data_IF_086634202130
#
_entry.id   IF_086634202130
#
_cell.length_a   1.000
_cell.length_b   1.000
_cell.length_c   1.000
_cell.angle_alpha   90.00
_cell.angle_beta   90.00
_cell.angle_gamma   90.00
#
_symmetry.space_group_name_H-M   'P 1'
#
loop_
_entity.id
_entity.type
_entity.pdbx_description
1 polymer ?
#
# COMPACT_ATOMS: atom_id res chain seq x y z
N UNK A 1 -5.93 33.51 12.86
CA UNK A 1 -6.73 33.22 12.12
C UNK A 1 -6.18 31.34 11.48
N UNK A 2 -6.78 30.37 11.76
CA UNK A 2 -6.57 29.37 11.47
C UNK A 2 -7.63 29.10 10.05
N UNK A 3 -6.40 28.11 9.41
CA UNK A 3 -6.71 27.75 7.89
C UNK A 3 -8.20 27.11 8.12
N UNK A 4 -9.13 27.06 6.64
CA UNK A 4 -10.15 26.57 6.79
C UNK A 4 -9.80 24.51 6.46
N UNK A 5 -10.14 23.38 7.18
CA UNK A 5 -10.15 22.17 6.98
C UNK A 5 -10.11 21.99 5.57
N UNK A 6 -9.18 20.92 5.35
CA UNK A 6 -9.11 19.99 4.30
C UNK A 6 -10.57 19.50 3.99
N UNK A 7 -10.92 19.32 2.99
CA UNK A 7 -12.31 18.42 2.92
C UNK A 7 -11.12 16.80 2.63
N UNK A 8 -11.93 16.03 3.01
CA UNK A 8 -11.16 14.54 2.85
C UNK A 8 -11.50 14.29 1.32
N UNK A 9 -10.49 13.72 1.00
CA UNK A 9 -10.51 13.05 -0.38
C UNK A 9 -11.29 12.04 -0.76
N UNK A 10 -11.27 11.03 0.16
CA UNK A 10 -12.15 9.99 -0.18
C UNK A 10 -13.50 10.44 0.29
N UNK A 11 -14.39 8.93 0.04
CA UNK A 11 -16.21 9.09 0.21
C UNK A 11 -15.46 8.36 1.50
N UNK A 12 -17.17 8.76 2.09
CA UNK A 12 -17.98 8.36 3.21
C UNK A 12 -17.53 6.94 3.63
N UNK A 13 -17.49 5.90 2.42
CA UNK A 13 -17.58 4.24 1.98
C UNK A 13 -16.38 4.10 1.84
N UNK A 14 -15.33 4.40 2.00
CA UNK A 14 -13.76 4.12 1.78
C UNK A 14 -13.16 4.61 2.91
N UNK A 15 -12.16 4.02 3.28
CA UNK A 15 -11.04 3.87 4.17
C UNK A 15 -9.61 3.83 3.76
N UNK A 16 -8.51 3.93 4.52
CA UNK A 16 -7.28 4.10 3.62
C UNK A 16 -6.14 3.86 4.64
N UNK A 17 -5.47 3.08 4.07
CA UNK A 17 -3.86 2.83 5.05
C UNK A 17 -2.74 3.22 4.22
N UNK A 18 -1.19 4.15 4.35
CA UNK A 18 -0.52 4.66 3.85
C UNK A 18 0.46 4.07 4.85
N UNK A 19 1.87 3.15 4.11
CA UNK A 19 2.55 2.43 4.61
C UNK A 19 3.95 3.43 4.28
N UNK A 20 4.98 4.02 4.55
CA UNK A 20 6.03 4.65 4.25
C UNK A 20 7.12 4.08 4.52
N UNK A 21 8.03 4.33 3.40
CA UNK A 21 9.52 3.62 3.80
C UNK A 21 9.79 1.68 3.61
N UNK A 22 8.84 1.36 2.85
CA UNK A 22 9.14 0.06 2.77
C UNK A 22 9.99 0.15 1.61
N UNK A 23 11.17 -1.21 1.91
CA UNK A 23 12.79 -1.42 2.18
C UNK A 23 12.30 -1.91 0.20
N UNK A 24 11.91 -1.72 -0.71
CA UNK A 24 11.78 -2.38 -1.82
C UNK A 24 11.19 -1.23 -3.13
N UNK A 25 12.08 -1.45 -4.04
CA UNK A 25 11.80 -0.70 -5.31
C UNK A 25 10.10 -0.40 -5.32
N UNK A 26 10.15 0.63 -6.03
CA UNK A 26 8.64 0.70 -6.32
C UNK A 26 7.78 -0.14 -7.66
N UNK A 27 8.21 -0.69 -8.61
CA UNK A 27 8.27 -1.36 -9.83
C UNK A 27 7.71 -2.91 -9.09
N UNK A 28 8.73 -3.27 -8.09
CA UNK A 28 8.59 -4.83 -7.37
C UNK A 28 7.20 -4.69 -6.65
N UNK A 29 6.90 -3.29 -6.08
CA UNK A 29 6.03 -3.16 -4.75
C UNK A 29 4.76 -3.22 -5.60
N UNK A 30 4.77 -2.82 -6.63
CA UNK A 30 3.52 -2.31 -7.32
C UNK A 30 2.87 -3.86 -8.28
N UNK A 31 4.15 -4.66 -8.39
CA UNK A 31 3.42 -6.10 -8.88
C UNK A 31 2.22 -6.62 -7.89
N UNK A 32 2.86 -6.67 -6.28
CA UNK A 32 2.38 -7.01 -5.29
C UNK A 32 0.76 -6.29 -5.41
N UNK A 33 0.91 -5.33 -5.40
CA UNK A 33 -0.02 -4.40 -5.48
C UNK A 33 -1.29 -4.85 -6.53
N UNK A 34 -1.12 -4.76 -7.64
CA UNK A 34 -1.54 -5.01 -8.90
C UNK A 34 -2.43 -6.25 -8.34
N UNK A 35 -2.04 -7.35 -7.71
CA UNK A 35 -2.50 -8.95 -7.47
C UNK A 35 -3.67 -8.62 -6.48
N UNK A 36 -3.65 -7.48 -6.00
CA UNK A 36 -4.93 -7.73 -4.83
C UNK A 36 -5.70 -6.10 -5.43
N UNK A 37 -5.88 -5.59 -6.28
CA UNK A 37 -6.51 -4.67 -6.75
C UNK A 37 -7.83 -5.40 -7.47
N UNK A 38 -8.87 -4.96 -6.81
CA UNK A 38 -10.17 -5.13 -7.34
C UNK A 38 -10.92 -6.22 -6.42
N UNK A 39 -9.76 -7.08 -5.57
CA UNK A 39 -10.97 -7.78 -5.43
C UNK A 39 -11.44 -7.54 -3.59
N UNK A 40 -12.25 -8.63 -3.05
CA UNK A 40 -12.63 -8.64 -1.91
C UNK A 40 -11.42 -8.64 -0.85
N UNK A 41 -11.49 -8.02 0.23
CA UNK A 41 -10.48 -8.03 0.87
C UNK A 41 -10.39 -9.41 1.44
N UNK A 42 -11.31 -10.31 2.15
CA UNK A 42 -10.72 -11.69 2.32
C UNK A 42 -9.49 -12.24 1.26
N UNK A 43 -9.88 -12.21 0.20
CA UNK A 43 -9.37 -12.72 -1.26
C UNK A 43 -8.11 -12.20 -0.84
N UNK A 44 -7.99 -10.69 -1.16
CA UNK A 44 -7.04 -10.18 -1.25
C UNK A 44 -5.40 -10.73 0.21
N UNK A 45 -6.57 -10.80 1.12
CA UNK A 45 -5.49 -11.61 2.51
C UNK A 45 -5.07 -12.73 2.06
N UNK A 46 -5.94 -13.77 1.33
CA UNK A 46 -5.54 -15.08 1.27
C UNK A 46 -3.98 -14.92 0.38
N UNK A 47 -4.13 -13.82 -0.91
CA UNK A 47 -3.68 -14.02 -2.53
C UNK A 47 -1.99 -13.27 -1.34
N UNK A 48 -2.02 -12.35 -0.82
CA UNK A 48 -0.64 -12.14 0.03
C UNK A 48 -0.73 -12.80 0.86
N UNK A 49 -0.81 -13.87 1.92
CA UNK A 49 -0.68 -14.63 2.33
C UNK A 49 0.18 -15.81 2.01
N UNK A 50 -0.57 -16.25 0.47
CA UNK A 50 0.25 -17.57 -0.02
C UNK A 50 1.26 -17.15 -0.87
N UNK A 51 1.04 -15.26 -1.02
CA UNK A 51 2.62 -15.10 -2.42
C UNK A 51 3.70 -15.15 -1.69
N UNK A 52 4.55 -15.61 -2.58
CA UNK A 52 5.83 -16.09 -2.40
C UNK A 52 7.21 -14.60 -1.99
N UNK A 53 5.91 -13.47 -2.70
CA UNK A 53 7.32 -12.33 -2.93
C UNK A 53 7.71 -11.96 -0.89
N UNK A 54 8.55 -11.27 -0.58
CA UNK A 54 9.05 -10.98 0.75
C UNK A 54 7.92 -9.83 1.13
N UNK A 55 7.99 -8.97 0.35
CA UNK A 55 7.29 -7.57 0.43
C UNK A 55 5.24 -7.89 0.66
N UNK A 56 4.84 -8.97 0.17
CA UNK A 56 3.70 -9.16 0.52
C UNK A 56 3.67 -9.49 1.93
N UNK A 57 4.13 -9.85 2.91
CA UNK A 57 3.82 -9.29 4.28
C UNK A 57 3.58 -8.33 4.68
N UNK A 58 4.47 -7.28 4.57
CA UNK A 58 4.38 -6.01 4.44
C UNK A 58 3.09 -5.17 4.37
N UNK A 59 2.67 -5.82 2.72
CA UNK A 59 1.36 -4.98 1.73
C UNK A 59 0.37 -5.57 2.76
N UNK A 60 0.35 -6.72 3.45
CA UNK A 60 -0.39 -7.79 4.05
C UNK A 60 -1.08 -6.64 5.29
N UNK A 61 0.07 -6.24 6.06
CA UNK A 61 0.01 -5.59 7.65
C UNK A 61 -0.77 -4.33 7.22
N UNK A 62 -0.22 -3.47 6.02
CA UNK A 62 -1.02 -1.99 5.30
C UNK A 62 -2.12 -2.54 5.07
N UNK A 63 -2.64 -3.71 4.42
CA UNK A 63 -4.08 -3.99 4.07
C UNK A 63 -5.03 -4.58 5.40
N UNK A 64 -4.32 -4.95 6.65
CA UNK A 64 -5.12 -5.04 7.55
C UNK A 64 -5.34 -3.50 8.19
N UNK A 65 -4.33 -2.50 8.39
CA UNK A 65 -4.51 -1.12 8.80
C UNK A 65 -5.87 -1.01 8.66
N UNK A 66 -5.80 -0.87 7.13
CA UNK A 66 -6.85 -0.14 5.99
C UNK A 66 -8.14 -0.85 6.45
N UNK A 67 -8.63 -2.53 6.59
CA UNK A 67 -9.73 -3.16 7.23
C UNK A 67 -9.92 -2.16 8.76
N UNK A 68 -8.69 -2.59 9.88
CA UNK A 68 -8.85 -1.61 11.17
C UNK A 68 -9.24 0.21 11.06
N UNK A 69 -9.16 0.36 10.03
CA UNK A 69 -9.46 1.63 9.80
C UNK A 69 -10.72 2.04 9.34
N UNK A 70 -11.59 0.90 8.71
CA UNK A 70 -12.75 0.94 8.23
C UNK A 70 -13.89 0.60 8.96
N UNK A 71 -13.79 -0.45 10.05
CA UNK A 71 -13.74 -0.91 10.70
C UNK A 71 -14.10 -0.27 11.93
N UNK A 72 -13.11 0.57 12.75
CA UNK A 72 -13.07 1.28 14.02
C UNK A 72 -13.10 2.67 13.77
N UNK A 73 -12.97 3.14 12.66
CA UNK A 73 -13.02 4.77 12.57
C UNK A 73 -14.38 5.45 11.54
N UNK A 74 -14.68 4.18 10.67
CA UNK A 74 -15.87 4.79 9.42
C UNK A 74 -17.04 3.71 9.92
N UNK A 75 -17.03 2.74 10.89
CA UNK A 75 -18.00 1.72 11.22
C UNK A 75 -18.70 1.15 9.60
N UNK A 76 -17.48 0.82 8.66
CA UNK A 76 -17.78 0.28 7.76
C UNK A 76 -17.97 -1.41 7.86
N UNK A 77 -18.74 -2.25 6.98
CA UNK A 77 -19.10 -3.50 7.26
C UNK A 77 -17.78 -4.07 6.25
N UNK A 78 -17.46 -5.22 7.03
CA UNK A 78 -15.94 -5.69 6.88
C UNK A 78 -16.19 -6.80 5.52
N UNK A 79 -17.55 -7.48 5.75
CA UNK A 79 -17.56 -8.50 5.31
C UNK A 79 -18.10 -7.74 3.51
N UNK A 80 -18.09 -6.44 3.57
CA UNK A 80 -18.50 -6.15 2.27
C UNK A 80 -17.60 -5.04 1.26
N UNK A 81 -16.53 -5.24 2.13
CA UNK A 81 -14.99 -4.02 1.73
C UNK A 81 -14.43 -5.20 0.70
N UNK A 82 -14.17 -4.20 -0.44
CA UNK A 82 -13.25 -4.45 -1.77
C UNK A 82 -12.37 -3.62 -1.66
N UNK A 83 -10.96 -4.11 -2.04
CA UNK A 83 -9.98 -2.93 -2.28
C UNK A 83 -9.69 -2.60 -3.56
N UNK A 84 -10.45 -1.02 -3.40
CA UNK A 84 -10.63 -0.15 -4.24
C UNK A 84 -9.91 0.42 -5.06
N UNK A 85 -8.78 0.70 -4.68
CA UNK A 85 -7.56 1.22 -5.40
C UNK A 85 -6.38 0.89 -3.98
N UNK A 86 -5.40 0.29 -4.95
CA UNK A 86 -3.86 -0.14 -4.20
C UNK A 86 -2.87 0.59 -5.19
N UNK A 87 -1.80 1.79 -4.65
CA UNK A 87 -1.09 2.28 -5.96
C UNK A 87 0.37 2.40 -4.96
N UNK A 88 1.65 2.68 -5.89
CA UNK A 88 2.81 2.50 -4.93
C UNK A 88 3.57 3.86 -5.30
N UNK A 89 4.02 4.73 -4.41
CA UNK A 89 4.97 6.10 -4.77
C UNK A 89 6.24 5.50 -4.68
N UNK A 90 7.44 6.55 -5.49
CA UNK A 90 8.87 6.42 -4.36
C UNK A 90 8.74 7.46 -3.18
N UNK A 91 9.54 6.63 -2.28
CA UNK A 91 9.74 7.34 -0.99
C UNK A 91 11.11 7.98 -1.17
N UNK A 92 11.94 7.51 -0.96
CA UNK A 92 13.69 7.66 -1.14
C UNK A 92 14.33 7.07 -1.43
N UNK A 93 15.57 7.29 -1.79
CA UNK A 93 16.60 6.61 -2.30
C UNK A 93 17.82 6.57 -1.63
N UNK A 94 18.64 5.75 -1.00
CA UNK A 94 19.54 5.48 -0.13
C UNK A 94 20.66 5.19 -1.27
N UNK A 95 21.74 6.28 -1.33
CA UNK A 95 22.69 5.94 -2.88
C UNK A 95 23.79 5.61 -2.09
N UNK A 96 24.39 4.66 -2.48
CA UNK A 96 25.68 3.90 -2.23
C UNK A 96 26.79 4.07 -3.44
N UNK A 97 28.06 3.76 -3.13
CA UNK A 97 29.17 3.66 -3.83
C UNK A 97 29.46 2.26 -3.99
N UNK A 98 30.20 1.91 -4.88
CA UNK A 98 31.03 0.69 -5.02
C UNK A 98 31.96 0.96 -5.74
N UNK A 99 33.24 0.29 -4.80
CA UNK A 99 34.50 0.35 -5.63
C UNK A 99 34.56 -0.75 -7.03
N UNK A 100 34.67 -1.01 -8.25
CA UNK A 100 35.28 -1.28 -9.60
C UNK A 100 36.32 -1.27 -9.92
N UNK A 101 36.93 -2.22 -10.69
CA UNK A 101 38.13 -2.77 -11.49
C UNK A 101 38.89 -1.51 -12.03
N UNK A 102 40.00 -1.53 -12.12
CA UNK A 102 40.56 0.25 -12.65
C UNK A 102 40.03 1.69 -12.43
N UNK A 103 39.79 1.34 -10.86
CA UNK A 103 39.81 2.76 -10.38
C UNK A 103 38.11 3.17 -10.90
N UNK A 104 37.28 2.61 -11.39
CA UNK A 104 36.07 2.97 -11.58
C UNK A 104 35.10 2.58 -10.29
N UNK A 105 34.06 3.44 -10.40
CA UNK A 105 32.73 3.52 -9.09
C UNK A 105 32.05 2.92 -10.38
N UNK A 106 30.77 2.34 -9.31
CA UNK A 106 29.71 2.74 -9.69
C UNK A 106 28.94 2.66 -8.62
N UNK A 107 27.87 3.44 -9.23
CA UNK A 107 26.55 3.47 -7.95
C UNK A 107 25.56 2.36 -7.30
N UNK A 108 25.24 2.59 -6.53
CA UNK A 108 24.35 1.52 -5.67
C UNK A 108 23.22 2.43 -5.31
N UNK A 109 21.56 2.26 -5.57
CA UNK A 109 20.57 2.22 -5.45
C UNK A 109 19.70 2.10 -4.18
N UNK A 110 19.62 2.14 -3.14
CA UNK A 110 18.39 1.26 -2.50
C UNK A 110 17.38 1.77 -2.05
N UNK A 111 16.50 1.91 -3.08
CA UNK A 111 15.29 2.36 -3.18
C UNK A 111 14.20 1.76 -1.86
N UNK A 112 13.14 3.01 -1.39
CA UNK A 112 12.28 2.65 -0.53
C UNK A 112 11.37 3.29 -1.70
N UNK A 113 10.25 2.42 -1.31
CA UNK A 113 8.72 3.01 -1.70
C UNK A 113 7.53 3.34 -0.75
N UNK A 114 6.69 3.52 -1.04
CA UNK A 114 5.62 4.09 -0.33
C UNK A 114 4.23 3.35 -0.78
N UNK A 115 3.18 2.19 0.28
CA UNK A 115 2.43 1.94 -0.90
C UNK A 115 0.66 2.62 0.25
N UNK A 116 -0.20 3.22 -0.76
CA UNK A 116 -1.54 3.53 -0.24
C UNK A 116 -2.60 2.29 -0.58
N UNK A 117 -3.51 2.19 0.23
CA UNK A 117 -3.99 0.95 0.03
C UNK A 117 -5.93 1.74 0.33
N UNK A 118 -6.77 1.44 -0.87
CA UNK A 118 -7.97 2.22 -0.30
C UNK A 118 -9.09 1.07 -0.18
N UNK A 119 -9.82 0.96 0.91
CA UNK A 119 -10.99 0.08 0.62
C UNK A 119 -12.48 0.73 1.11
N UNK A 120 -13.20 -0.31 0.27
CA UNK A 120 -14.67 0.62 -0.47
C UNK A 120 -15.68 -0.44 0.40
N UNK A 121 -16.19 0.57 1.42
CA UNK A 121 -17.49 -0.93 1.27
C UNK A 121 -18.82 -0.73 -0.15
N UNK A 122 -18.84 -1.90 -0.71
CA UNK A 122 -19.22 -2.63 -1.78
C UNK A 122 -21.17 -2.33 -1.52
N UNK A 123 -21.72 -1.47 -1.53
CA UNK A 123 -23.53 -1.46 -1.09
C UNK A 123 -23.68 -2.93 -1.20
N UNK A 124 -24.13 -3.18 -0.19
CA UNK A 124 -24.47 -4.83 0.53
C UNK A 124 -26.36 -4.57 -0.15
N UNK A 125 -26.37 -3.08 -0.49
CA UNK A 125 -27.74 -2.75 -0.35
C UNK A 125 -28.03 -2.35 -1.74
N UNK A 126 -28.13 -3.61 -2.22
CA UNK A 126 -28.80 -3.55 -3.49
C UNK A 126 -29.74 -2.10 -3.79
#
# INVERSE_FOLDING_TARGET
MSKKPQVRRLKPVEAMAKVRALRTGARKLNVVAQSIRGLKVQRALNELEFSPKRIAKDVRKALYSAISNAENNHSLDIDNLVVAEAYVGKNLTMKRFSARARGRSSRIEKPFSEITIVVREVGGAA
#
